data_IF_563487585952
#
_entry.id   IF_563487585952
#
_cell.length_a   1.000
_cell.length_b   1.000
_cell.length_c   1.000
_cell.angle_alpha   90.00
_cell.angle_beta   90.00
_cell.angle_gamma   90.00
#
_symmetry.space_group_name_H-M   'P 1'
#
loop_
_entity.id
_entity.type
_entity.pdbx_description
1 polymer ?
#
# COMPACT_ATOMS: atom_id res chain seq x y z
N UNK A 1 19.41 14.19 -1.08
CA UNK A 1 18.04 13.17 -1.98
C UNK A 1 17.03 14.00 -2.13
N UNK A 2 16.35 13.61 -3.26
CA UNK A 2 15.41 15.16 -3.76
C UNK A 2 13.96 14.00 -2.95
N UNK A 3 12.76 14.69 -2.31
CA UNK A 3 12.01 13.90 -1.74
C UNK A 3 10.88 14.35 -2.94
N UNK A 4 10.27 13.40 -2.63
CA UNK A 4 8.98 12.74 -3.60
C UNK A 4 7.59 13.85 -2.96
N UNK A 5 7.81 14.07 -1.10
CA UNK A 5 6.97 14.37 -0.74
C UNK A 5 6.52 16.30 -0.84
N UNK A 6 5.73 16.35 -1.71
CA UNK A 6 5.30 18.04 -1.84
C UNK A 6 3.99 17.74 -0.88
N UNK A 7 3.94 19.26 -0.65
CA UNK A 7 2.16 19.50 0.12
C UNK A 7 1.22 18.77 -0.28
N UNK A 8 1.05 19.01 -1.51
CA UNK A 8 -0.42 18.22 -2.48
C UNK A 8 0.14 16.69 -2.35
N UNK A 9 1.35 16.42 -2.22
CA UNK A 9 1.50 14.64 -2.03
C UNK A 9 1.45 14.26 -1.01
N UNK A 10 1.68 15.09 0.30
CA UNK A 10 0.98 14.89 1.75
C UNK A 10 0.11 14.88 1.81
N UNK A 11 -1.07 15.89 1.43
CA UNK A 11 -2.44 15.64 1.67
C UNK A 11 -3.04 14.79 0.92
N UNK A 12 -2.64 14.51 -0.32
CA UNK A 12 -3.22 13.67 -1.14
C UNK A 12 -3.22 11.91 -0.03
N UNK A 13 -1.60 11.85 0.47
CA UNK A 13 -0.99 11.03 1.20
C UNK A 13 -2.62 10.40 2.56
N UNK A 14 -2.60 11.68 3.53
CA UNK A 14 -2.94 11.88 4.30
C UNK A 14 -4.70 11.01 4.04
N UNK A 15 -5.20 11.53 2.62
CA UNK A 15 -6.71 11.81 2.47
C UNK A 15 -6.75 9.88 2.23
N UNK A 16 -6.39 9.50 1.41
CA UNK A 16 -6.08 8.15 1.06
C UNK A 16 -6.07 7.27 2.47
N UNK A 17 -5.05 7.48 3.57
CA UNK A 17 -5.21 7.06 4.81
C UNK A 17 -6.07 7.52 5.80
N UNK A 18 -6.84 7.96 4.97
CA UNK A 18 -8.33 8.67 6.40
C UNK A 18 -9.49 7.54 6.23
N UNK A 19 -9.33 6.65 5.44
CA UNK A 19 -10.36 5.88 5.53
C UNK A 19 -9.63 4.56 6.36
N UNK A 20 -10.54 4.20 7.28
CA UNK A 20 -10.10 2.88 7.83
C UNK A 20 -9.52 1.50 7.57
N UNK A 21 -9.74 1.03 6.40
CA UNK A 21 -9.41 0.16 6.21
C UNK A 21 -8.04 0.07 5.25
N UNK A 22 -7.71 0.98 4.42
CA UNK A 22 -7.02 1.27 4.08
C UNK A 22 -5.62 1.48 5.44
N UNK A 23 -5.75 2.31 6.01
CA UNK A 23 -5.24 2.33 6.88
C UNK A 23 -4.49 0.99 7.66
N UNK A 24 -5.39 0.30 8.32
CA UNK A 24 -5.13 -0.94 8.43
C UNK A 24 -4.74 -1.80 7.11
N UNK A 25 -4.17 -1.44 6.05
CA UNK A 25 -3.93 -2.14 4.79
C UNK A 25 -2.34 -1.69 4.63
N UNK A 26 -2.15 -0.91 4.75
CA UNK A 26 -1.23 0.35 4.64
C UNK A 26 -0.13 -0.73 6.18
N UNK A 27 -0.67 -0.10 6.99
CA UNK A 27 -0.16 -0.79 8.34
C UNK A 27 0.23 -2.34 8.53
N UNK A 28 -0.44 -2.91 7.71
CA UNK A 28 -0.02 -4.55 7.22
C UNK A 28 1.13 -4.39 6.69
N UNK A 29 1.05 -3.92 5.60
CA UNK A 29 2.44 -3.80 4.34
C UNK A 29 3.83 -3.41 5.53
N UNK A 30 3.47 -2.02 6.19
CA UNK A 30 5.12 -1.50 6.88
C UNK A 30 5.34 -2.86 7.94
N UNK A 31 4.49 -3.69 8.58
CA UNK A 31 4.96 -4.53 9.53
C UNK A 31 5.32 -5.42 8.68
N UNK A 32 4.86 -6.14 7.58
CA UNK A 32 5.66 -7.03 6.65
C UNK A 32 6.91 -6.72 6.23
N UNK A 33 6.97 -5.61 6.02
CA UNK A 33 8.43 -5.16 5.45
C UNK A 33 8.74 -5.31 3.51
N UNK A 34 9.78 -5.60 3.45
CA UNK A 34 10.08 -5.93 1.85
C UNK A 34 10.04 -6.83 1.31
N UNK A 35 9.57 -8.11 1.81
CA UNK A 35 9.05 -9.13 1.79
C UNK A 35 7.89 -9.04 1.08
N UNK A 36 7.09 -8.15 1.57
CA UNK A 36 5.21 -7.65 0.96
C UNK A 36 4.76 -8.84 0.82
N UNK A 37 3.45 -8.64 0.45
CA UNK A 37 1.77 -9.71 0.54
C UNK A 37 1.17 -9.74 -0.97
N UNK A 38 0.86 -11.02 -1.06
CA UNK A 38 -0.05 -11.08 -1.86
C UNK A 38 -1.16 -10.58 -1.99
N UNK A 39 -2.00 -10.20 -2.59
CA UNK A 39 -3.46 -9.33 -2.67
C UNK A 39 -4.34 -10.49 -2.35
N UNK A 40 -4.16 -11.78 -2.57
CA UNK A 40 -4.88 -12.94 -1.48
C UNK A 40 -4.78 -12.80 0.09
N UNK A 41 -3.49 -12.72 0.10
CA UNK A 41 -3.26 -12.74 1.83
C UNK A 41 -3.25 -11.68 2.62
N UNK A 42 -3.72 -10.94 2.30
CA UNK A 42 -4.01 -9.24 2.03
C UNK A 42 -5.51 -9.41 2.41
N UNK A 43 -6.92 -9.66 1.76
CA UNK A 43 -7.80 -9.80 1.77
C UNK A 43 -8.33 -10.50 2.71
N UNK A 44 -7.21 -11.48 2.94
CA UNK A 44 -7.69 -12.67 4.20
C UNK A 44 -7.47 -12.09 5.43
N UNK A 45 -6.68 -11.79 5.44
CA UNK A 45 -6.18 -10.90 6.59
C UNK A 45 -6.90 -9.98 7.00
N UNK A 46 -7.28 -8.87 6.25
CA UNK A 46 -8.48 -7.72 6.40
C UNK A 46 -10.05 -8.15 6.73
N UNK A 47 -10.17 -9.44 6.11
CA UNK A 47 -11.57 -9.33 6.06
C UNK A 47 -12.56 -9.19 4.59
N UNK A 48 -11.94 -8.53 3.91
CA UNK A 48 -12.57 -8.14 3.24
C UNK A 48 -12.52 -8.95 1.56
N UNK A 49 -13.66 -8.53 0.74
CA UNK A 49 -13.59 -9.08 -0.62
C UNK A 49 -12.12 -8.52 -1.71
N UNK A 50 -12.05 -9.46 -2.55
CA UNK A 50 -10.97 -9.11 -3.53
C UNK A 50 -10.95 -7.98 -4.42
N UNK A 51 -12.55 -7.80 -4.72
CA UNK A 51 -13.04 -6.37 -5.62
C UNK A 51 -12.25 -5.02 -4.83
N UNK A 52 -13.22 -5.18 -3.32
CA UNK A 52 -12.66 -4.37 -2.28
C UNK A 52 -11.17 -3.78 -2.12
N UNK A 53 -10.54 -4.95 -1.58
CA UNK A 53 -9.22 -4.74 -1.69
C UNK A 53 -8.74 -4.28 -2.87
N UNK A 54 -9.06 -4.74 -4.19
CA UNK A 54 -8.27 -3.94 -5.16
C UNK A 54 -8.15 -2.48 -5.67
N UNK A 55 -10.15 -1.81 -5.24
CA UNK A 55 -9.67 -0.67 -4.92
C UNK A 55 -8.87 0.23 -4.13
N UNK A 56 -8.68 -0.40 -3.03
CA UNK A 56 -8.18 0.28 -2.31
C UNK A 56 -6.58 -0.07 -2.55
N UNK A 57 -6.02 -1.18 -2.80
CA UNK A 57 -4.67 -0.80 -3.39
C UNK A 57 -4.58 -0.06 -4.61
N UNK A 58 -5.29 0.26 -5.31
CA UNK A 58 -5.05 1.35 -6.05
C UNK A 58 -4.72 2.61 -6.02
N UNK A 59 -6.24 3.09 -4.73
CA UNK A 59 -6.42 4.06 -4.11
C UNK A 59 -4.83 4.91 -3.41
N UNK A 60 -4.46 3.60 -2.55
CA UNK A 60 -3.02 3.53 -1.81
C UNK A 60 -1.59 3.37 -2.71
N UNK A 61 -2.00 3.19 -3.93
CA UNK A 61 -0.42 2.95 -5.16
C UNK A 61 -0.68 4.55 -5.53
N UNK A 62 -1.86 4.69 -5.91
CA UNK A 62 -2.41 6.45 -6.52
C UNK A 62 -1.23 7.39 -5.82
N UNK A 63 -1.46 6.89 -4.55
CA UNK A 63 -0.86 8.15 -3.74
C UNK A 63 0.76 8.26 -3.15
N UNK A 64 0.78 6.76 -3.65
CA UNK A 64 2.07 6.63 -3.52
C UNK A 64 2.80 6.12 -2.24
N UNK A 65 1.75 5.74 -1.58
CA UNK A 65 1.93 5.18 -0.06
C UNK A 65 2.66 3.67 -0.60
N UNK A 66 2.16 3.18 -1.73
CA UNK A 66 2.75 1.51 -1.86
C UNK A 66 2.72 1.36 -3.13
N UNK A 67 3.96 0.13 -3.30
CA UNK A 67 4.29 -0.08 -4.63
C UNK A 67 4.04 -1.69 -4.81
N UNK A 68 3.72 -2.09 -6.06
CA UNK A 68 3.61 -3.47 -6.39
C UNK A 68 5.14 -4.83 -6.84
N UNK A 69 5.47 -5.38 -6.82
CA UNK A 69 6.76 -6.11 -7.06
C UNK A 69 6.44 -6.63 -8.11
N UNK A 70 6.90 -6.21 -9.30
CA UNK A 70 6.78 -7.15 -10.74
C UNK A 70 7.08 -8.85 -10.93
N UNK A 71 6.25 -9.59 -9.51
CA UNK A 71 6.52 -10.78 -9.75
C UNK A 71 5.23 -11.37 -10.57
N UNK A 72 5.09 -12.88 -10.05
CA UNK A 72 3.97 -13.82 -10.93
C UNK A 72 4.07 -14.52 -9.61
N UNK A 73 3.13 -14.52 -8.66
CA UNK A 73 2.35 -13.53 -8.72
C UNK A 73 2.74 -12.00 -8.11
N UNK A 74 2.14 -10.69 -8.44
CA UNK A 74 2.77 -9.55 -7.77
C UNK A 74 2.12 -9.86 -5.87
N UNK A 75 3.62 -8.81 -5.12
CA UNK A 75 3.07 -8.78 -4.04
C UNK A 75 3.37 -7.70 -3.81
N UNK A 76 2.70 -6.65 -2.80
CA UNK A 76 2.34 -5.32 -2.49
C UNK A 76 3.35 -5.00 -1.35
N UNK A 77 3.65 -4.10 -0.88
CA UNK A 77 4.57 -3.63 0.12
C UNK A 77 4.18 -1.99 0.32
N UNK A 78 5.46 -1.53 1.42
CA UNK A 78 4.85 0.17 1.48
C UNK A 78 6.19 0.48 0.51
N UNK A 79 5.77 2.14 0.41
CA UNK A 79 6.72 2.54 -0.33
C UNK A 79 8.23 2.80 0.37
N UNK A 80 8.59 2.84 1.45
CA UNK A 80 9.53 2.95 1.59
C UNK A 80 10.62 1.49 1.81
N UNK A 81 9.97 0.49 2.00
CA UNK A 81 10.14 -0.62 1.94
C UNK A 81 11.20 -1.14 0.37
N UNK A 82 10.68 -0.42 -0.26
CA UNK A 82 10.90 -0.53 -1.57
C UNK A 82 11.91 0.07 -1.82
N UNK A 83 12.30 1.40 -0.94
CA UNK A 83 13.20 2.46 -1.42
C UNK A 83 14.14 2.13 -0.78
N UNK A 84 14.29 1.02 0.04
CA UNK A 84 15.40 0.67 0.72
C UNK A 84 16.08 -0.22 0.07
N UNK A 85 15.54 -0.95 -0.69
CA UNK A 85 16.16 -1.90 -1.13
C UNK A 85 16.57 -1.46 -2.58
#
# INVERSE_FOLDING_TARGET
MKSKITDKNAVNMMAALAQETRLKLFRLLIQQGASGLMAGEIARRLGVPNSTLSYHLTALEQADLICSAKAQPPTWRDWMAFSAT
#
